data_IF_455040402335
#
_entry.id   IF_455040402335
#
_cell.length_a   1.000
_cell.length_b   1.000
_cell.length_c   1.000
_cell.angle_alpha   90.00
_cell.angle_beta   90.00
_cell.angle_gamma   90.00
#
_symmetry.space_group_name_H-M   'P 1'
#
loop_
_entity.id
_entity.type
_entity.pdbx_description
1 polymer ?
#
# COMPACT_ATOMS: atom_id res chain seq x y z
N UNK A 1 -38.72 -3.67 29.82
CA UNK A 1 -38.81 -3.15 31.41
C UNK A 1 -37.92 -1.74 31.85
N UNK A 2 -38.71 -0.58 32.52
CA UNK A 2 -38.25 0.25 32.66
C UNK A 2 -38.24 0.40 34.23
N UNK A 3 -36.95 0.47 34.61
CA UNK A 3 -36.98 0.92 35.81
C UNK A 3 -37.30 2.52 36.14
N UNK A 4 -37.91 3.10 36.98
CA UNK A 4 -37.93 3.77 37.66
C UNK A 4 -36.57 4.77 38.51
N UNK A 5 -36.22 6.24 38.02
CA UNK A 5 -34.90 6.64 38.58
C UNK A 5 -35.12 7.29 40.17
N UNK A 6 -36.57 7.48 39.98
CA UNK A 6 -36.64 7.77 41.46
C UNK A 6 -37.25 7.41 42.70
N UNK A 7 -37.84 6.02 42.39
CA UNK A 7 -38.53 4.72 43.06
C UNK A 7 -38.23 3.50 43.11
N UNK A 8 -37.13 3.14 42.06
CA UNK A 8 -36.28 2.16 41.63
C UNK A 8 -37.13 0.84 41.18
N UNK A 9 -38.22 1.45 41.18
CA UNK A 9 -39.37 -0.05 41.07
C UNK A 9 -39.50 -0.05 39.55
N UNK A 10 -39.82 -1.16 38.75
CA UNK A 10 -39.86 -1.55 37.23
C UNK A 10 -41.50 -1.20 37.00
N UNK A 11 -41.14 -0.73 35.68
CA UNK A 11 -42.71 -0.50 34.92
C UNK A 11 -42.40 -1.00 34.03
N UNK A 12 -43.99 -1.45 33.14
CA UNK A 12 -44.33 -1.40 31.71
C UNK A 12 -43.64 -0.67 30.92
N UNK A 13 -42.53 -1.03 29.26
CA UNK A 13 -42.15 -0.08 28.80
C UNK A 13 -43.17 0.59 27.88
N UNK A 14 -44.45 0.14 27.91
CA UNK A 14 -45.52 1.58 27.22
C UNK A 14 -46.03 2.45 28.56
N UNK A 15 -45.42 2.65 29.60
CA UNK A 15 -45.92 4.03 30.52
C UNK A 15 -44.91 4.73 30.52
N UNK A 16 -45.86 5.92 30.51
CA UNK A 16 -45.47 7.35 30.27
C UNK A 16 -44.85 7.92 31.98
N UNK A 17 -45.79 7.59 32.94
CA UNK A 17 -45.42 7.59 34.24
C UNK A 17 -45.25 6.46 35.33
N UNK A 18 -44.46 6.65 36.08
CA UNK A 18 -44.00 5.39 37.15
C UNK A 18 -45.34 5.48 38.00
N UNK A 19 -46.12 4.12 37.79
CA UNK A 19 -47.29 3.67 38.43
C UNK A 19 -46.94 3.78 39.87
N UNK A 20 -46.04 4.13 40.57
CA UNK A 20 -46.25 3.96 41.87
C UNK A 20 -45.46 5.36 42.81
N UNK A 21 -44.90 5.86 41.98
CA UNK A 21 -44.79 7.49 42.55
C UNK A 21 -45.65 8.95 41.82
N UNK A 22 -45.92 8.26 40.32
CA UNK A 22 -46.50 9.06 39.19
C UNK A 22 -45.10 10.18 38.56
N UNK A 23 -43.65 10.01 38.79
CA UNK A 23 -42.54 10.15 37.99
C UNK A 23 -42.98 10.51 36.80
N UNK A 24 -42.29 11.13 35.55
CA UNK A 24 -42.32 10.58 34.42
C UNK A 24 -41.13 9.92 34.52
N UNK A 25 -41.21 9.21 33.50
CA UNK A 25 -40.11 7.67 33.28
C UNK A 25 -39.61 8.33 31.79
N UNK A 26 -38.16 8.94 31.79
CA UNK A 26 -37.84 9.14 30.96
C UNK A 26 -37.16 8.33 30.10
N UNK A 27 -38.39 8.38 28.73
CA UNK A 27 -38.17 7.18 27.86
C UNK A 27 -37.01 7.92 27.29
N UNK A 28 -35.93 7.49 27.13
CA UNK A 28 -34.57 7.53 25.96
C UNK A 28 -35.21 7.07 25.02
N UNK A 29 -36.36 7.60 24.30
CA UNK A 29 -36.41 6.81 22.60
C UNK A 29 -34.92 6.92 22.13
N UNK A 30 -34.46 5.76 22.30
CA UNK A 30 -33.00 5.39 21.43
C UNK A 30 -34.23 5.29 19.79
N UNK A 31 -34.28 6.37 19.16
CA UNK A 31 -34.10 6.78 18.00
C UNK A 31 -33.56 5.77 17.02
N UNK A 32 -33.90 4.69 17.03
CA UNK A 32 -33.47 3.58 16.24
C UNK A 32 -33.09 4.25 14.54
N UNK A 33 -32.44 4.59 13.98
CA UNK A 33 -32.11 5.50 12.61
C UNK A 33 -32.60 3.84 11.71
N UNK A 34 -33.76 4.37 11.46
CA UNK A 34 -34.00 2.78 10.30
C UNK A 34 -32.76 3.11 9.36
N UNK A 35 -32.10 2.12 9.27
CA UNK A 35 -31.01 2.24 8.19
C UNK A 35 -31.12 2.56 7.24
N UNK A 36 -30.62 3.41 6.50
CA UNK A 36 -31.24 3.96 4.75
C UNK A 36 -31.09 2.54 3.89
N UNK A 37 -30.08 2.10 3.92
CA UNK A 37 -29.87 0.89 3.27
C UNK A 37 -31.37 -0.28 3.44
N UNK A 38 -31.94 -0.24 4.26
CA UNK A 38 -33.24 -1.45 5.03
C UNK A 38 -34.27 -0.94 3.52
N UNK A 39 -34.38 0.06 3.13
CA UNK A 39 -35.28 0.64 1.97
C UNK A 39 -34.95 0.79 0.46
N UNK A 40 -34.00 -0.02 0.41
CA UNK A 40 -33.25 -0.20 -1.14
C UNK A 40 -34.27 -1.15 -1.83
N UNK A 41 -35.00 -1.02 -3.05
CA UNK A 41 -35.32 -1.94 -3.77
C UNK A 41 -34.71 -3.00 -4.44
N UNK A 42 -34.99 -4.24 -4.40
CA UNK A 42 -34.17 -5.66 -4.80
C UNK A 42 -33.03 -4.97 -6.27
N UNK A 43 -33.90 -4.23 -7.20
CA UNK A 43 -32.67 -3.81 -8.20
C UNK A 43 -31.60 -2.95 -7.95
N UNK A 44 -31.72 -1.97 -7.05
CA UNK A 44 -30.53 -1.32 -6.65
C UNK A 44 -29.94 -2.16 -5.82
N UNK A 45 -29.82 -3.24 -5.25
CA UNK A 45 -28.45 -4.21 -4.57
C UNK A 45 -27.93 -4.55 -5.25
N UNK A 46 -28.93 -5.18 -6.54
CA UNK A 46 -28.19 -6.04 -7.92
C UNK A 46 -27.26 -4.91 -8.82
N UNK A 47 -27.51 -3.34 -8.65
CA UNK A 47 -26.53 -2.71 -9.28
C UNK A 47 -25.55 -1.87 -8.49
N UNK A 48 -25.84 -2.17 -6.90
CA UNK A 48 -24.66 -1.76 -5.92
C UNK A 48 -23.56 -3.20 -6.09
N UNK A 49 -23.98 -4.38 -6.33
CA UNK A 49 -23.42 -5.69 -6.24
C UNK A 49 -22.67 -5.54 -7.97
N UNK A 50 -23.32 -5.30 -8.84
CA UNK A 50 -22.66 -5.57 -10.46
C UNK A 50 -21.56 -4.10 -10.21
N UNK A 51 -21.96 -3.02 -9.98
CA UNK A 51 -21.05 -1.55 -9.45
C UNK A 51 -20.09 -2.22 -8.79
N UNK A 52 -19.84 -2.84 -8.13
CA UNK A 52 -18.66 -2.99 -6.93
C UNK A 52 -17.60 -4.06 -7.70
N UNK A 53 -18.82 -5.25 -8.15
CA UNK A 53 -17.67 -6.36 -9.25
C UNK A 53 -16.49 -5.24 -10.30
N UNK A 54 -17.98 -4.83 -10.84
CA UNK A 54 -17.03 -3.87 -11.93
C UNK A 54 -15.75 -3.24 -11.02
N UNK A 55 -15.76 -2.29 -9.98
CA UNK A 55 -14.86 -1.46 -9.91
C UNK A 55 -13.50 -2.56 -8.88
N UNK A 56 -13.77 -3.54 -8.19
CA UNK A 56 -13.33 -4.35 -8.01
C UNK A 56 -12.37 -5.01 -8.99
N UNK A 57 -12.89 -4.79 -10.21
CA UNK A 57 -12.11 -5.43 -11.75
C UNK A 57 -11.05 -4.57 -12.33
N UNK A 58 -11.81 -2.96 -12.58
CA UNK A 58 -11.30 -1.62 -12.39
C UNK A 58 -9.72 -1.14 -11.65
N UNK A 59 -10.09 -1.61 -10.03
CA UNK A 59 -9.16 -1.67 -9.86
C UNK A 59 -7.98 -2.79 -9.75
N UNK A 60 -7.90 -3.39 -9.31
CA UNK A 60 -7.18 -4.55 -10.65
C UNK A 60 -6.31 -4.27 -11.28
N UNK A 61 -6.88 -3.63 -12.70
CA UNK A 61 -6.43 -3.48 -13.67
C UNK A 61 -5.69 -2.51 -13.49
N UNK A 62 -6.05 -1.28 -13.33
CA UNK A 62 -5.25 0.10 -13.02
C UNK A 62 -4.59 -0.05 -12.07
N UNK A 63 -4.60 -0.62 -11.29
CA UNK A 63 -2.90 -1.10 -10.46
C UNK A 63 -1.79 -1.61 -10.93
N UNK A 64 -1.97 -2.70 -11.85
CA UNK A 64 -0.94 -3.18 -12.48
C UNK A 64 -0.39 -2.15 -13.85
N UNK A 65 -1.33 -1.39 -14.18
CA UNK A 65 -0.98 -0.29 -15.25
C UNK A 65 -0.15 0.73 -14.56
N UNK A 66 -0.27 1.35 -13.51
CA UNK A 66 -0.20 2.22 -12.57
C UNK A 66 1.40 1.56 -12.25
N UNK A 67 1.06 0.19 -11.41
CA UNK A 67 2.79 0.04 -10.71
C UNK A 67 3.65 0.21 -12.33
N UNK A 68 3.54 -0.29 -13.42
CA UNK A 68 3.88 -0.77 -14.46
C UNK A 68 4.42 0.30 -15.16
N UNK A 69 3.51 1.53 -15.05
CA UNK A 69 4.30 2.83 -16.22
C UNK A 69 4.29 4.21 -15.09
N UNK A 70 4.26 3.89 -14.46
CA UNK A 70 4.21 5.71 -13.67
C UNK A 70 5.49 5.44 -12.41
N UNK A 71 6.67 5.66 -12.65
CA UNK A 71 7.42 5.81 -11.73
C UNK A 71 7.24 6.23 -10.57
N UNK A 72 7.91 5.03 -9.91
CA UNK A 72 8.02 5.63 -8.35
C UNK A 72 7.44 4.85 -7.49
N UNK A 73 5.63 4.80 -7.93
CA UNK A 73 4.57 4.25 -7.68
C UNK A 73 4.81 2.68 -7.10
N UNK A 74 5.55 1.83 -7.51
CA UNK A 74 6.11 0.53 -7.38
C UNK A 74 7.17 0.55 -6.30
N UNK A 75 8.68 1.41 -6.27
CA UNK A 75 8.89 1.96 -4.83
C UNK A 75 8.30 2.34 -3.92
N UNK A 76 7.33 3.12 -3.82
CA UNK A 76 6.29 3.73 -2.60
C UNK A 76 5.44 2.86 -1.66
N UNK A 77 5.06 1.61 -3.15
CA UNK A 77 4.23 0.82 -2.33
C UNK A 77 5.06 -0.36 -1.22
N UNK A 78 6.00 -0.55 -2.56
CA UNK A 78 7.21 -1.36 -1.51
C UNK A 78 7.76 -1.16 -0.32
N UNK A 79 8.46 0.36 -0.54
CA UNK A 79 9.05 1.35 1.15
C UNK A 79 7.98 0.90 2.00
N UNK A 80 6.21 1.62 2.04
CA UNK A 80 5.35 1.31 2.67
C UNK A 80 5.08 -0.25 3.24
N UNK A 81 5.24 -0.73 2.07
CA UNK A 81 5.17 -2.71 2.78
C UNK A 81 6.26 -3.14 3.57
N UNK A 82 7.61 -2.79 3.38
CA UNK A 82 8.59 -3.13 3.90
C UNK A 82 9.02 -1.56 5.44
N UNK A 83 8.10 -0.95 5.60
CA UNK A 83 7.86 0.10 7.09
C UNK A 83 7.32 -1.10 7.88
N UNK A 84 6.36 -1.39 7.25
CA UNK A 84 5.27 -2.31 8.14
C UNK A 84 5.49 -3.65 8.47
N UNK A 85 6.37 -4.37 7.47
CA UNK A 85 7.08 -5.80 7.81
C UNK A 85 8.28 -5.56 8.52
N UNK A 86 9.19 -4.69 8.34
CA UNK A 86 10.20 -4.48 9.13
C UNK A 86 9.87 -4.05 10.26
N UNK A 87 9.02 -3.57 10.70
CA UNK A 87 8.17 -3.40 12.44
C UNK A 87 9.15 -1.98 12.63
N UNK A 88 8.80 -1.02 11.67
CA UNK A 88 9.56 1.08 11.59
C UNK A 88 7.87 1.29 12.37
N UNK A 89 6.88 0.47 11.81
CA UNK A 89 4.98 1.12 11.94
C UNK A 89 4.23 -0.49 11.97
N UNK A 90 4.19 -0.65 13.33
CA UNK A 90 4.51 0.01 14.13
C UNK A 90 5.84 -0.06 14.71
N UNK A 91 6.03 0.53 15.87
CA UNK A 91 7.41 0.33 16.39
C UNK A 91 7.48 -0.62 17.51
N UNK A 92 7.72 -1.95 16.72
CA UNK A 92 7.74 -3.02 17.79
C UNK A 92 9.10 -3.31 18.14
N UNK A 93 9.32 -3.76 19.57
CA UNK A 93 10.15 -4.40 19.86
C UNK A 93 11.46 -5.87 18.56
N UNK A 94 12.71 -4.78 18.24
CA UNK A 94 13.49 -5.33 17.41
C UNK A 94 13.43 -6.78 18.22
N UNK A 95 13.03 -7.95 17.56
CA UNK A 95 13.06 -9.26 17.38
C UNK A 95 14.33 -9.88 17.49
N UNK A 96 14.81 -10.73 18.32
CA UNK A 96 16.16 -11.53 17.99
C UNK A 96 15.64 -12.34 17.01
N UNK A 97 15.89 -12.31 15.73
CA UNK A 97 15.10 -13.37 14.78
C UNK A 97 16.99 -13.63 14.22
N UNK A 98 17.00 -15.19 13.88
CA UNK A 98 17.79 -15.17 13.91
C UNK A 98 18.54 -14.97 12.74
N UNK A 99 19.93 -14.36 12.24
CA UNK A 99 20.21 -14.48 10.66
C UNK A 99 19.81 -15.01 10.14
N UNK A 100 19.69 -16.04 9.61
CA UNK A 100 19.16 -16.67 8.76
C UNK A 100 17.50 -15.65 8.09
N UNK A 101 17.04 -15.71 9.13
CA UNK A 101 15.68 -15.18 8.45
C UNK A 101 15.47 -13.96 8.24
N UNK A 102 16.59 -13.22 8.77
CA UNK A 102 16.91 -11.35 8.60
C UNK A 102 17.64 -11.58 7.07
N UNK A 103 18.11 -12.61 6.77
CA UNK A 103 19.11 -12.22 5.69
C UNK A 103 17.62 -12.95 4.33
N UNK A 104 16.88 -13.89 4.77
CA UNK A 104 16.00 -14.07 3.62
C UNK A 104 15.32 -13.16 3.79
N UNK A 105 14.41 -11.79 4.67
CA UNK A 105 13.38 -11.22 4.25
C UNK A 105 14.09 -10.13 3.31
N UNK A 106 15.24 -9.59 4.10
CA UNK A 106 15.76 -8.66 2.98
C UNK A 106 16.07 -9.35 1.54
N UNK A 107 16.76 -10.27 1.56
CA UNK A 107 16.18 -11.04 0.18
C UNK A 107 15.31 -10.71 -0.79
N UNK A 108 14.40 -11.82 -0.16
CA UNK A 108 13.04 -11.02 -0.70
C UNK A 108 12.50 -9.91 -0.93
N UNK A 109 12.68 -9.17 0.07
CA UNK A 109 12.19 -7.63 -0.22
C UNK A 109 13.24 -7.15 -1.51
N UNK A 110 14.30 -7.37 -1.59
CA UNK A 110 15.42 -6.81 -2.94
C UNK A 110 15.06 -8.02 -4.12
N UNK A 111 14.28 -8.84 -3.89
CA UNK A 111 13.96 -9.69 -4.98
C UNK A 111 13.06 -9.33 -5.47
N UNK A 112 12.19 -9.06 -4.81
CA UNK A 112 10.74 -8.00 -5.30
C UNK A 112 10.82 -6.75 -5.40
N UNK A 113 11.47 -6.34 -5.05
CA UNK A 113 11.75 -5.45 -5.38
C UNK A 113 12.62 -4.76 -6.29
N UNK A 114 14.17 -5.62 -7.02
CA UNK A 114 14.18 -5.34 -8.40
C UNK A 114 13.34 -6.23 -9.40
N UNK A 115 12.43 -7.23 -9.41
CA UNK A 115 11.67 -7.21 -9.98
C UNK A 115 10.35 -6.50 -10.48
N UNK A 116 9.79 -5.81 -9.57
CA UNK A 116 8.10 -4.89 -9.32
C UNK A 116 8.45 -3.31 -9.68
N UNK A 117 9.47 -2.83 -9.19
CA UNK A 117 10.12 -1.87 -9.15
C UNK A 117 11.03 -1.47 -10.41
N UNK A 118 10.88 -1.97 -11.68
CA UNK A 118 11.34 -2.31 -12.79
C UNK A 118 11.27 -0.49 -13.48
N UNK A 119 10.38 0.49 -13.86
CA UNK A 119 10.02 1.41 -13.93
C UNK A 119 11.13 2.43 -13.21
N UNK A 120 11.39 2.13 -11.94
CA UNK A 120 11.81 2.57 -11.04
C UNK A 120 11.28 4.52 -10.55
N UNK A 121 12.46 5.24 -9.99
CA UNK A 121 12.14 6.35 -9.98
C UNK A 121 13.44 7.35 -10.27
N UNK A 122 13.18 8.71 -10.31
CA UNK A 122 14.60 9.36 -10.57
C UNK A 122 15.31 9.27 -9.48
N UNK A 123 15.55 8.78 -8.18
CA UNK A 123 16.89 8.41 -7.09
C UNK A 123 16.77 7.05 -7.59
N UNK A 124 16.34 6.01 -7.70
CA UNK A 124 16.82 4.96 -7.95
C UNK A 124 17.05 4.74 -9.27
N UNK A 125 16.69 5.44 -10.37
CA UNK A 125 17.67 5.66 -11.80
C UNK A 125 18.65 5.99 -12.07
N UNK A 126 19.23 6.84 -10.96
CA UNK A 126 20.45 7.28 -10.64
C UNK A 126 21.69 6.21 -10.55
N UNK A 127 21.38 5.36 -9.58
CA UNK A 127 22.70 4.36 -9.14
C UNK A 127 22.96 3.55 -10.93
N UNK A 128 21.68 3.40 -11.71
CA UNK A 128 21.90 2.92 -13.04
C UNK A 128 22.72 4.03 -13.63
N UNK A 129 22.60 4.93 -13.79
CA UNK A 129 23.03 6.45 -14.82
C UNK A 129 24.25 6.42 -14.38
N UNK A 130 24.93 6.61 -13.14
CA UNK A 130 26.37 6.00 -12.84
C UNK A 130 26.74 5.15 -12.92
N UNK A 131 26.52 3.59 -12.86
CA UNK A 131 27.38 2.96 -12.90
C UNK A 131 27.73 2.39 -14.73
N UNK A 132 26.43 3.02 -15.64
CA UNK A 132 26.73 2.23 -17.39
C UNK A 132 26.27 3.21 -18.09
N UNK A 133 26.46 4.81 -17.68
CA UNK A 133 26.33 5.87 -18.60
C UNK A 133 27.81 6.07 -18.50
N UNK A 134 28.43 6.90 -19.64
CA UNK A 134 29.41 7.67 -20.41
C UNK A 134 29.24 8.98 -19.35
N UNK A 135 30.38 9.47 -19.09
CA UNK A 135 30.21 10.77 -18.84
C UNK A 135 29.63 12.03 -19.17
N UNK A 136 28.79 13.10 -18.89
CA UNK A 136 28.05 13.84 -19.70
C UNK A 136 26.69 13.11 -20.21
N UNK A 137 26.48 11.80 -20.24
CA UNK A 137 25.55 10.95 -20.69
C UNK A 137 24.25 11.13 -19.73
N UNK A 138 22.83 11.44 -20.31
CA UNK A 138 22.02 11.03 -19.41
C UNK A 138 21.51 9.79 -19.71
N UNK A 139 20.53 9.12 -18.80
CA UNK A 139 19.62 8.18 -18.63
C UNK A 139 18.48 8.13 -19.00
N UNK A 140 17.83 7.81 -20.07
CA UNK A 140 16.64 8.11 -20.26
C UNK A 140 15.87 6.70 -20.99
N UNK A 141 14.37 6.57 -19.79
CA UNK A 141 13.73 5.56 -20.13
C UNK A 141 12.62 5.43 -21.21
N UNK A 142 12.27 4.38 -21.87
CA UNK A 142 11.25 4.44 -22.89
C UNK A 142 10.58 3.36 -22.57
N UNK A 143 8.93 3.48 -22.47
CA UNK A 143 8.22 1.94 -22.65
C UNK A 143 7.73 2.17 -23.93
N UNK A 144 7.82 0.68 -24.37
CA UNK A 144 7.54 0.02 -25.65
C UNK A 144 6.32 -1.09 -25.06
N UNK A 145 4.90 -0.32 -25.22
CA UNK A 145 3.71 -1.30 -25.05
C UNK A 145 3.33 -1.83 -26.24
N UNK A 146 3.66 -3.44 -26.10
CA UNK A 146 3.58 -4.10 -27.44
C UNK A 146 2.08 -5.16 -27.43
N UNK A 147 1.14 -4.96 -28.59
CA UNK A 147 0.18 -5.94 -28.65
C UNK A 147 0.34 -7.69 -29.71
N UNK A 148 1.27 -8.13 -29.66
CA UNK A 148 1.85 -9.36 -30.95
C UNK A 148 0.56 -10.07 -30.68
N UNK A 149 -0.82 -10.50 -29.75
CA UNK A 149 -1.20 -11.20 -29.88
C UNK A 149 -3.16 -11.12 -29.17
N UNK A 150 -3.95 -11.24 -29.76
CA UNK A 150 -4.94 -11.12 -28.87
C UNK A 150 -4.98 -11.84 -27.34
N UNK A 151 -5.43 -10.71 -26.72
CA UNK A 151 -5.50 -11.02 -25.03
C UNK A 151 -3.80 -10.92 -24.79
N UNK A 152 -2.60 -10.19 -25.22
CA UNK A 152 -1.45 -10.23 -24.76
C UNK A 152 -0.94 -8.92 -24.71
N UNK A 153 -0.42 -8.23 -23.26
CA UNK A 153 0.12 -7.32 -23.50
C UNK A 153 1.44 -7.17 -23.09
N UNK A 154 2.85 -6.43 -23.65
CA UNK A 154 4.03 -6.87 -23.49
C UNK A 154 4.77 -5.36 -23.54
N UNK A 155 4.90 -5.24 -21.79
CA UNK A 155 5.50 -3.83 -21.76
C UNK A 155 7.11 -3.82 -21.51
N UNK A 156 7.72 -3.44 -22.49
CA UNK A 156 8.98 -3.50 -22.61
C UNK A 156 9.82 -1.76 -22.01
N UNK A 157 10.86 -2.45 -20.96
CA UNK A 157 10.96 -0.94 -20.83
C UNK A 157 12.91 -1.10 -21.12
N UNK A 158 13.19 0.05 -21.79
CA UNK A 158 14.26 0.09 -22.68
C UNK A 158 15.03 1.10 -22.04
N UNK A 159 16.35 1.16 -21.67
CA UNK A 159 17.24 2.09 -21.01
C UNK A 159 18.25 2.25 -21.62
N UNK A 160 18.09 3.98 -22.43
CA UNK A 160 19.36 3.81 -22.91
C UNK A 160 19.97 5.62 -22.78
N UNK A 161 21.63 5.45 -22.67
CA UNK A 161 22.07 6.88 -22.28
C UNK A 161 22.21 7.97 -23.62
N UNK A 162 21.60 8.89 -23.58
CA UNK A 162 21.33 9.95 -24.67
C UNK A 162 23.01 10.90 -24.25
N UNK A 163 23.59 11.25 -25.07
CA UNK A 163 24.96 12.85 -24.61
C UNK A 163 23.99 13.72 -24.94
N UNK A 164 24.94 14.89 -24.39
CA UNK A 164 24.49 16.19 -24.58
C UNK A 164 23.95 16.79 -25.83
N UNK A 165 24.41 16.10 -27.20
CA UNK A 165 23.50 16.51 -28.86
C UNK A 165 22.40 15.78 -28.76
N UNK A 166 21.76 14.12 -27.84
CA UNK A 166 20.73 14.02 -27.98
C UNK A 166 21.34 12.34 -29.11
N UNK A 167 22.21 12.08 -29.03
CA UNK A 167 22.25 11.07 -30.00
C UNK A 167 22.72 9.70 -28.49
N UNK A 168 22.21 8.58 -29.09
CA UNK A 168 22.43 7.30 -28.58
C UNK A 168 23.30 6.99 -28.35
N UNK A 169 24.19 6.88 -26.94
CA UNK A 169 25.33 6.90 -26.54
C UNK A 169 25.19 4.98 -26.46
N UNK A 170 24.87 4.43 -25.43
CA UNK A 170 24.47 3.02 -24.96
C UNK A 170 23.34 2.63 -24.96
N UNK A 171 22.85 1.52 -24.70
CA UNK A 171 21.29 0.87 -24.56
C UNK A 171 22.09 -0.36 -23.49
N UNK A 172 21.34 0.16 -22.43
CA UNK A 172 21.57 -0.73 -20.58
C UNK A 172 20.84 -1.75 -21.15
N UNK A 173 21.88 -2.80 -20.99
CA UNK A 173 20.77 -4.57 -20.49
C UNK A 173 19.79 -4.37 -19.33
N UNK A 174 18.89 -4.77 -19.56
CA UNK A 174 17.31 -5.07 -18.60
C UNK A 174 18.47 -5.73 -17.33
N UNK A 175 19.12 -6.99 -17.20
CA UNK A 175 19.46 -8.21 -16.18
C UNK A 175 20.72 -6.86 -15.17
N UNK A 176 21.65 -5.86 -16.26
CA UNK A 176 22.07 -4.95 -15.00
C UNK A 176 21.19 -3.97 -14.71
N UNK A 177 20.25 -3.50 -15.02
CA UNK A 177 19.71 -2.49 -14.31
C UNK A 177 18.64 -3.41 -12.96
N UNK A 178 18.17 -4.57 -13.31
CA UNK A 178 17.88 -5.13 -12.42
C UNK A 178 18.96 -6.12 -11.47
N UNK A 179 19.77 -5.84 -11.95
CA UNK A 179 21.23 -6.57 -10.59
C UNK A 179 21.59 -5.02 -10.20
N UNK A 180 21.44 -3.59 -10.09
CA UNK A 180 21.73 -2.48 -9.72
C UNK A 180 20.51 -2.33 -8.88
N UNK A 181 19.43 -2.60 -9.01
CA UNK A 181 18.24 -2.59 -8.10
C UNK A 181 18.14 -3.57 -7.38
N UNK A 182 18.31 -4.77 -7.14
CA UNK A 182 18.81 -5.83 -6.28
C UNK A 182 19.79 -5.48 -5.23
N UNK A 183 20.61 -4.89 -5.75
CA UNK A 183 21.60 -4.34 -4.50
C UNK A 183 21.08 -3.39 -3.66
N UNK A 184 20.70 -2.26 -4.40
CA UNK A 184 19.69 -0.94 -3.71
C UNK A 184 18.81 -1.22 -2.91
N UNK A 185 17.88 -2.42 -3.22
CA UNK A 185 17.03 -2.97 -2.20
C UNK A 185 17.75 -3.61 -0.80
N UNK A 186 18.59 -4.54 -1.33
CA UNK A 186 19.59 -5.11 0.27
C UNK A 186 20.04 -3.67 0.93
N UNK A 187 20.63 -3.03 0.30
CA UNK A 187 20.95 -1.71 1.15
C UNK A 187 19.86 -1.26 2.09
N UNK A 188 18.67 -0.48 0.78
CA UNK A 188 17.34 -0.43 2.15
C UNK A 188 16.86 -0.87 2.89
N UNK A 189 17.28 -2.71 2.35
CA UNK A 189 16.59 -3.27 3.52
C UNK A 189 17.58 -3.46 4.84
N UNK A 190 18.91 -3.19 4.74
CA UNK A 190 19.98 -2.84 5.97
C UNK A 190 19.58 -1.89 6.54
N UNK A 191 19.37 -0.91 6.01
CA UNK A 191 19.06 0.66 6.39
C UNK A 191 17.75 0.92 7.41
N UNK A 192 16.34 -0.12 6.65
CA UNK A 192 15.42 -0.15 7.21
C UNK A 192 15.46 -0.71 8.86
N UNK A 193 16.27 -2.02 8.58
CA UNK A 193 16.60 -2.72 9.85
C UNK A 193 17.43 -2.10 10.89
N UNK A 194 18.15 -1.51 10.45
CA UNK A 194 19.30 -0.51 10.99
C UNK A 194 18.54 0.65 11.64
N UNK A 195 17.62 1.20 11.04
CA UNK A 195 16.64 2.42 11.07
C UNK A 195 15.92 1.69 12.73
N UNK A 196 15.04 1.20 12.53
CA UNK A 196 13.84 0.11 13.39
C UNK A 196 14.85 0.33 14.63
N UNK A 197 16.31 -0.16 14.70
CA UNK A 197 17.02 -0.49 16.17
C UNK A 197 17.18 0.77 16.68
N UNK A 198 17.74 1.86 15.87
CA UNK A 198 17.96 3.11 16.38
C UNK A 198 16.34 3.72 16.59
N UNK A 199 15.55 3.87 16.32
CA UNK A 199 13.82 4.23 16.73
C UNK A 199 13.86 3.45 17.95
N UNK A 200 13.71 2.23 17.94
CA UNK A 200 13.53 1.54 19.17
C UNK A 200 14.29 2.12 20.63
N UNK A 201 15.36 2.11 20.05
CA UNK A 201 16.55 2.61 21.36
C UNK A 201 16.23 4.14 21.79
N UNK A 202 15.62 4.81 20.46
CA UNK A 202 15.06 6.14 21.11
C UNK A 202 14.21 6.11 22.08
N UNK A 203 13.10 5.07 21.75
CA UNK A 203 11.84 5.25 22.46
C UNK A 203 12.20 5.14 23.99
N UNK A 204 12.62 3.60 24.23
CA UNK A 204 13.14 3.16 26.11
C UNK A 204 14.32 4.15 26.30
N UNK A 205 14.96 5.21 25.51
CA UNK A 205 15.62 6.63 26.46
C UNK A 205 14.29 7.30 27.15
N UNK A 206 13.55 7.46 26.22
CA UNK A 206 12.08 8.50 26.83
C UNK A 206 11.08 7.79 27.59
#
# INVERSE_FOLDING_TARGET
MITCNHCNKENPDDFTYCRYCGDLLKHSKTTIKKSFWKKLPSWAWILILAGGIIGMIAIIILSFVAISTIEGVASIILLAIALVTFGIIPLRKPFITNNFFKGLSIGFFALMGATIDQPGNYIYNKPVEICCCEDGSKLNRSENTLHPLPGSTYIIQDYTCYNDAGEAVNTINMFKVLGIRFIEYILLGYFLVGLRKFLWRMKMRT
#
